data_IF_271397231849
#
_entry.id   IF_271397231849
#
_cell.length_a   1.000
_cell.length_b   1.000
_cell.length_c   1.000
_cell.angle_alpha   90.00
_cell.angle_beta   90.00
_cell.angle_gamma   90.00
#
_symmetry.space_group_name_H-M   'P 1'
#
loop_
_entity.id
_entity.type
_entity.pdbx_description
1 polymer ?
#
# COMPACT_ATOMS: atom_id res chain seq x y z
N UNK A 1 9.69 -4.37 4.29
CA UNK A 1 8.82 -5.69 3.73
C UNK A 1 7.64 -5.34 3.00
N UNK A 2 7.90 -5.77 1.51
CA UNK A 2 6.88 -5.39 0.47
C UNK A 2 5.37 -6.35 0.86
N UNK A 3 3.86 -5.39 0.60
CA UNK A 3 2.85 -5.85 0.80
C UNK A 3 1.78 -5.18 0.04
N UNK A 4 0.57 -5.53 -0.85
CA UNK A 4 -0.20 -4.80 -1.12
C UNK A 4 -1.46 -4.19 -0.15
N UNK A 5 -1.64 -3.15 -0.31
CA UNK A 5 -2.79 -2.43 0.29
C UNK A 5 -3.69 -2.49 -0.87
N UNK A 6 -4.84 -2.96 0.22
CA UNK A 6 -6.01 -3.42 -0.85
C UNK A 6 -7.43 -2.37 -0.12
N UNK A 7 -7.81 -1.53 -0.57
CA UNK A 7 -9.14 -0.33 -0.06
C UNK A 7 -10.45 -1.27 -1.21
N UNK A 8 -11.79 -1.64 -0.43
CA UNK A 8 -12.78 -1.86 -0.70
C UNK A 8 -13.58 -0.89 -1.00
N UNK A 9 -14.99 -0.84 -1.48
CA UNK A 9 -15.57 -0.32 -1.35
C UNK A 9 -16.87 -0.13 -0.35
N UNK A 10 -17.04 -0.06 0.71
CA UNK A 10 -17.69 -0.22 1.51
C UNK A 10 -19.55 0.17 1.53
N UNK A 11 -19.55 0.82 0.63
CA UNK A 11 -20.81 1.12 -0.31
C UNK A 11 -22.16 -0.06 -0.16
N UNK A 12 -22.80 -0.66 0.63
CA UNK A 12 -23.91 -1.44 0.75
C UNK A 12 -24.37 -2.41 1.47
N UNK A 13 -22.43 -2.76 2.56
CA UNK A 13 -23.12 -3.84 3.59
C UNK A 13 -23.72 -3.55 5.02
N UNK A 14 -25.04 -2.96 5.22
CA UNK A 14 -25.86 -2.73 6.27
C UNK A 14 -25.52 -3.80 7.05
N UNK A 15 -24.56 -3.44 8.35
CA UNK A 15 -25.21 -5.04 9.46
C UNK A 15 -23.96 -5.62 9.43
N UNK A 16 -24.68 -7.02 9.31
CA UNK A 16 -24.51 -8.45 9.56
C UNK A 16 -23.96 -8.85 8.13
N UNK A 17 -23.71 -8.84 7.38
CA UNK A 17 -23.04 -9.08 5.98
C UNK A 17 -21.60 -8.44 5.85
N UNK A 18 -20.72 -7.77 6.69
CA UNK A 18 -19.77 -7.58 6.40
C UNK A 18 -18.70 -8.21 6.58
N UNK A 19 -18.62 -8.95 8.01
CA UNK A 19 -17.77 -9.93 7.93
C UNK A 19 -18.18 -11.71 6.65
N UNK A 20 -19.12 -11.61 6.04
CA UNK A 20 -19.14 -12.34 5.21
C UNK A 20 -18.58 -12.42 4.03
N UNK A 21 -18.76 -10.93 3.61
CA UNK A 21 -17.85 -10.04 2.31
C UNK A 21 -16.65 -10.14 2.74
N UNK A 22 -16.23 -9.72 3.48
CA UNK A 22 -14.31 -9.93 3.78
C UNK A 22 -14.07 -11.59 3.76
N UNK A 23 -14.56 -12.10 4.59
CA UNK A 23 -14.47 -13.49 4.22
C UNK A 23 -14.05 -13.98 2.91
N UNK A 24 -15.23 -13.72 1.66
CA UNK A 24 -15.32 -13.79 0.54
C UNK A 24 -14.43 -13.26 0.14
N UNK A 25 -13.87 -11.83 -0.03
CA UNK A 25 -12.77 -11.07 -0.65
C UNK A 25 -11.60 -11.77 -0.39
N UNK A 26 -11.39 -12.02 0.82
CA UNK A 26 -10.12 -12.59 1.40
C UNK A 26 -9.82 -14.21 0.47
N UNK A 27 -11.24 -14.83 0.68
CA UNK A 27 -10.85 -16.40 -0.69
C UNK A 27 -10.48 -15.38 -1.62
N UNK A 28 -10.92 -14.77 -2.66
CA UNK A 28 -11.32 -14.05 -3.69
C UNK A 28 -9.98 -13.69 -3.92
N UNK A 29 -9.15 -13.30 -2.96
CA UNK A 29 -7.90 -12.39 -3.21
C UNK A 29 -7.24 -13.80 -3.53
N UNK A 30 -6.91 -14.47 -2.28
CA UNK A 30 -5.65 -15.63 -2.31
C UNK A 30 -6.29 -16.38 -3.30
N UNK A 31 -6.83 -17.20 -3.97
CA UNK A 31 -7.66 -17.56 -5.24
C UNK A 31 -6.59 -17.24 -6.67
N UNK A 32 -6.86 -15.83 -6.25
CA UNK A 32 -6.48 -15.02 -7.75
C UNK A 32 -5.12 -14.81 -8.01
N UNK A 33 -4.75 -14.62 -6.48
CA UNK A 33 -2.92 -14.73 -6.37
C UNK A 33 -2.07 -16.04 -5.96
N UNK A 34 -2.83 -16.69 -6.23
CA UNK A 34 -2.61 -18.40 -5.77
C UNK A 34 -1.08 -18.55 -6.52
N UNK A 35 0.03 -18.66 -6.07
CA UNK A 35 1.13 -19.34 -7.53
C UNK A 35 1.93 -17.74 -7.17
N UNK A 36 0.98 -16.54 -7.06
CA UNK A 36 1.70 -15.73 -7.45
C UNK A 36 3.22 -14.98 -5.86
N UNK A 37 3.03 -15.43 -5.03
CA UNK A 37 4.29 -15.35 -3.95
C UNK A 37 3.33 -14.59 -2.87
N UNK A 38 1.86 -14.50 -2.61
CA UNK A 38 1.54 -13.95 -1.70
C UNK A 38 1.60 -14.93 -0.56
N UNK A 39 1.91 -14.55 0.79
CA UNK A 39 2.21 -15.01 1.85
C UNK A 39 1.19 -15.53 2.56
N UNK A 40 0.50 -14.54 2.94
CA UNK A 40 -1.20 -14.26 3.61
C UNK A 40 -1.26 -12.76 3.23
N UNK A 41 -2.88 -13.04 3.59
CA UNK A 41 -3.73 -11.92 3.64
C UNK A 41 -4.23 -11.57 5.21
N UNK A 42 -3.94 -10.25 5.60
CA UNK A 42 -4.49 -9.50 6.82
C UNK A 42 -5.40 -8.37 6.59
N UNK A 43 -6.58 -9.03 7.47
CA UNK A 43 -7.53 -7.67 7.57
C UNK A 43 -7.25 -6.81 8.80
N UNK A 44 -7.24 -5.39 8.40
CA UNK A 44 -6.86 -4.20 9.01
C UNK A 44 -7.70 -2.93 8.77
N UNK A 45 -8.37 -2.57 10.07
CA UNK A 45 -9.72 -1.84 9.94
C UNK A 45 -9.76 -0.71 8.82
N UNK A 46 -10.77 -1.34 8.24
CA UNK A 46 -11.54 -0.85 6.85
C UNK A 46 -10.29 -1.05 5.16
N UNK A 47 -9.32 -2.09 5.55
CA UNK A 47 -8.04 -2.36 4.63
C UNK A 47 -8.06 -4.04 4.69
N UNK A 48 -7.39 -4.32 3.64
CA UNK A 48 -6.42 -5.95 3.68
C UNK A 48 -5.37 -5.39 2.74
N UNK A 49 -4.23 -6.73 3.44
CA UNK A 49 -3.18 -6.36 3.18
C UNK A 49 -2.57 -7.64 2.89
N UNK A 50 -1.75 -7.58 1.69
CA UNK A 50 -1.07 -9.00 1.63
C UNK A 50 -0.05 -8.60 1.70
N UNK A 51 0.70 -9.63 2.03
CA UNK A 51 2.32 -9.49 2.24
C UNK A 51 2.58 -10.59 1.37
N UNK A 52 4.11 -9.86 0.87
CA UNK A 52 4.53 -10.54 -0.18
C UNK A 52 5.93 -11.27 0.09
N UNK A 53 5.87 -12.78 -0.91
CA UNK A 53 7.63 -12.89 -0.82
C UNK A 53 8.25 -12.39 -1.45
N UNK A 54 9.59 -12.89 -1.42
CA UNK A 54 10.75 -12.32 -2.03
C UNK A 54 10.63 -12.42 -3.67
N UNK A 55 10.38 -13.54 -3.91
CA UNK A 55 10.12 -13.87 -4.93
C UNK A 55 8.91 -13.31 -5.84
N UNK A 56 8.25 -12.89 -4.91
CA UNK A 56 6.74 -11.88 -5.44
C UNK A 56 6.64 -11.18 -6.97
N UNK A 57 6.18 -11.68 -8.01
CA UNK A 57 6.05 -10.72 -9.38
C UNK A 57 4.74 -9.88 -9.04
N UNK A 58 5.00 -8.18 -9.15
CA UNK A 58 4.08 -7.57 -8.85
C UNK A 58 3.10 -7.06 -10.26
N UNK A 59 3.67 -7.66 -11.39
CA UNK A 59 3.14 -7.34 -12.62
C UNK A 59 2.21 -8.36 -12.67
N UNK A 60 2.38 -9.71 -12.54
CA UNK A 60 0.88 -10.64 -12.57
C UNK A 60 0.43 -10.08 -11.36
N UNK A 61 0.97 -9.85 -10.07
CA UNK A 61 -0.32 -9.85 -8.77
C UNK A 61 -1.05 -8.64 -8.87
N UNK A 62 -0.78 -7.64 -9.47
CA UNK A 62 -1.34 -6.19 -9.90
C UNK A 62 -1.88 -6.80 -11.38
N UNK A 63 -2.11 -7.41 -12.55
CA UNK A 63 -2.84 -7.79 -13.42
C UNK A 63 -3.89 -8.52 -12.53
N UNK A 64 -3.80 -9.55 -11.76
CA UNK A 64 -4.92 -10.88 -10.93
C UNK A 64 -5.74 -10.10 -10.15
N UNK A 65 -5.04 -8.75 -9.25
CA UNK A 65 -6.18 -8.17 -8.66
C UNK A 65 -6.78 -7.46 -8.95
N UNK A 66 -6.46 -6.65 -10.53
CA UNK A 66 -7.70 -5.71 -11.37
C UNK A 66 -8.92 -6.57 -11.54
N UNK A 67 -8.86 -7.58 -12.01
CA UNK A 67 -10.04 -8.83 -11.54
C UNK A 67 -10.59 -9.09 -10.54
N UNK A 68 -10.16 -9.11 -9.53
CA UNK A 68 -11.09 -9.14 -8.62
C UNK A 68 -12.29 -8.18 -7.70
N UNK A 69 -13.72 -8.74 -8.29
CA UNK A 69 -14.45 -7.61 -7.66
C UNK A 69 -14.72 -7.16 -6.16
N UNK A 70 -15.06 -6.17 -5.81
CA UNK A 70 -14.72 -5.56 -4.41
C UNK A 70 -14.10 -5.26 -4.10
N UNK A 71 -12.58 -5.17 -5.09
CA UNK A 71 -11.69 -4.07 -4.65
C UNK A 71 -12.32 -2.44 -5.26
N UNK A 72 -11.64 -1.35 -4.41
CA UNK A 72 -12.07 -0.43 -5.26
C UNK A 72 -10.61 0.08 -5.65
N UNK A 73 -9.82 0.44 -4.95
CA UNK A 73 -8.26 0.16 -5.51
C UNK A 73 -7.32 -0.19 -4.56
N UNK A 74 -6.12 -0.55 -5.43
CA UNK A 74 -5.11 -1.31 -4.28
C UNK A 74 -3.24 -0.39 -4.60
N UNK A 75 -2.54 -0.78 -4.08
CA UNK A 75 -1.13 -0.14 -3.63
C UNK A 75 -0.25 -1.03 -3.42
N UNK A 76 0.83 -1.24 -4.35
CA UNK A 76 1.96 -1.50 -3.93
C UNK A 76 2.65 -0.80 -2.86
N UNK A 77 3.15 -1.67 -1.54
CA UNK A 77 3.40 -0.71 -0.38
C UNK A 77 4.50 -1.57 -0.07
N UNK A 78 5.43 -0.99 0.60
CA UNK A 78 6.72 -1.34 1.68
C UNK A 78 6.20 -1.23 3.42
N UNK A 79 6.07 -2.19 4.17
CA UNK A 79 6.81 -1.85 5.13
C UNK A 79 7.64 -1.88 5.64
N UNK A 80 7.75 -0.20 6.30
CA UNK A 80 9.47 -0.44 7.47
C UNK A 80 8.78 0.13 9.10
N UNK A 81 9.64 0.13 9.60
CA UNK A 81 9.91 1.23 10.83
C UNK A 81 9.16 2.34 11.32
N UNK A 82 8.83 2.63 12.17
CA UNK A 82 7.94 4.27 11.95
C UNK A 82 9.29 5.01 12.78
N UNK A 83 10.14 5.18 12.17
CA UNK A 83 10.83 6.56 11.72
C UNK A 83 11.19 6.83 10.31
N UNK A 84 12.47 8.27 10.51
CA UNK A 84 12.13 8.93 8.94
C UNK A 84 13.17 8.62 8.30
N UNK A 85 14.17 7.65 8.73
CA UNK A 85 15.42 7.38 8.33
C UNK A 85 15.35 6.03 7.26
N UNK A 86 14.28 5.18 8.41
CA UNK A 86 13.73 3.86 7.16
C UNK A 86 12.63 4.61 6.23
N UNK A 87 12.01 5.65 6.55
CA UNK A 87 10.73 6.19 5.87
C UNK A 87 11.66 6.58 4.33
N UNK A 88 12.82 7.76 4.29
CA UNK A 88 13.50 7.73 3.12
C UNK A 88 14.31 6.89 2.45
N UNK A 89 14.64 6.02 3.34
CA UNK A 89 15.22 4.73 2.64
C UNK A 89 14.39 4.10 1.79
N UNK A 90 13.41 3.77 1.70
CA UNK A 90 12.09 2.88 0.98
C UNK A 90 11.68 4.15 0.33
N UNK A 91 11.35 5.20 0.49
CA UNK A 91 11.02 6.28 -0.78
C UNK A 91 12.22 5.98 -1.76
N UNK A 92 12.96 6.40 -1.26
CA UNK A 92 14.70 5.83 -2.43
C UNK A 92 14.64 4.80 -3.08
N UNK A 93 14.78 3.36 -2.51
CA UNK A 93 14.37 2.67 -3.59
C UNK A 93 12.89 2.67 -4.14
N UNK A 94 12.07 3.05 -3.87
CA UNK A 94 10.81 3.44 -4.97
C UNK A 94 11.12 4.25 -6.12
N UNK A 95 11.65 5.28 -5.59
CA UNK A 95 12.01 6.13 -7.10
C UNK A 95 12.99 5.69 -7.96
N UNK A 96 14.01 4.78 -7.69
CA UNK A 96 14.97 3.92 -8.67
C UNK A 96 14.39 3.35 -9.88
N UNK A 97 14.98 4.51 -10.81
CA UNK A 97 14.50 3.93 -12.05
C UNK A 97 13.38 4.28 -12.22
N UNK A 98 12.92 5.24 -11.64
CA UNK A 98 11.51 6.31 -12.54
C UNK A 98 11.72 7.35 -12.69
N UNK A 99 10.99 7.84 -14.05
CA UNK A 99 10.97 9.34 -14.33
C UNK A 99 9.59 9.77 -13.88
N UNK A 100 9.53 10.71 -14.06
CA UNK A 100 7.98 11.68 -13.55
C UNK A 100 8.10 13.17 -13.40
N UNK A 101 7.07 13.56 -14.19
CA UNK A 101 7.01 15.01 -13.98
C UNK A 101 6.88 16.02 -13.15
N UNK A 102 6.01 15.47 -11.77
CA UNK A 102 5.46 16.29 -10.69
C UNK A 102 5.35 15.08 -9.76
N UNK A 103 5.49 15.30 -8.22
CA UNK A 103 4.86 13.98 -7.42
C UNK A 103 4.18 14.96 -6.42
N UNK A 104 3.14 14.01 -5.24
CA UNK A 104 3.20 14.66 -3.88
C UNK A 104 3.32 13.31 -3.26
N UNK A 105 4.03 14.28 -2.08
CA UNK A 105 3.74 13.14 -0.92
C UNK A 105 2.59 13.68 0.40
N UNK A 106 1.49 12.63 1.06
CA UNK A 106 0.56 12.76 1.09
C UNK A 106 0.43 11.59 2.43
N UNK A 107 1.25 12.00 3.48
CA UNK A 107 1.13 11.44 5.02
C UNK A 107 -0.23 10.91 5.52
N UNK A 108 -0.48 9.87 5.98
CA UNK A 108 -1.21 9.85 6.79
C UNK A 108 -0.88 9.31 8.34
N UNK A 109 -1.23 9.74 9.15
CA UNK A 109 -0.84 9.28 11.09
C UNK A 109 -1.99 8.42 11.32
N UNK A 110 -2.23 7.18 11.02
CA UNK A 110 -2.73 6.34 12.43
C UNK A 110 -2.31 5.99 13.70
N UNK A 111 -0.53 5.86 13.80
CA UNK A 111 0.06 5.92 15.48
C UNK A 111 0.37 7.71 15.39
N UNK A 112 -0.76 8.13 16.50
CA UNK A 112 -0.83 9.95 16.51
C UNK A 112 0.99 9.94 18.02
N UNK A 113 1.83 8.61 18.31
CA UNK A 113 2.53 8.99 19.83
C UNK A 113 3.97 9.46 17.91
N UNK A 114 3.82 9.08 16.95
CA UNK A 114 5.52 9.41 15.97
C UNK A 114 5.27 10.90 16.35
N UNK A 115 6.75 11.17 16.25
CA UNK A 115 6.96 12.60 17.25
C UNK A 115 6.38 13.61 16.45
N UNK A 116 6.71 13.38 14.35
CA UNK A 116 6.54 14.27 13.36
C UNK A 116 5.07 14.55 12.96
N UNK A 117 4.41 15.98 12.88
CA UNK A 117 3.36 15.79 12.28
C UNK A 117 3.34 15.34 10.64
N UNK A 118 1.58 15.37 9.98
CA UNK A 118 1.68 14.67 8.81
C UNK A 118 2.39 15.37 7.53
N UNK A 119 1.88 17.07 8.08
CA UNK A 119 2.94 18.59 7.39
C UNK A 119 4.23 17.96 7.56
N UNK A 120 5.05 17.74 8.86
CA UNK A 120 6.41 17.30 8.56
C UNK A 120 7.07 16.46 7.99
N UNK A 121 5.88 15.34 8.10
CA UNK A 121 6.66 13.73 7.27
C UNK A 121 6.20 14.51 5.40
N UNK A 122 5.37 15.02 5.07
CA UNK A 122 5.21 15.91 3.79
C UNK A 122 6.34 16.49 3.36
N UNK A 123 6.97 17.55 4.02
CA UNK A 123 7.74 18.23 3.99
C UNK A 123 9.58 17.76 4.08
N UNK A 124 9.06 17.22 4.83
CA UNK A 124 10.57 16.51 4.39
C UNK A 124 11.02 15.32 3.63
N UNK A 125 10.24 14.16 3.85
CA UNK A 125 9.92 13.42 2.60
C UNK A 125 9.69 14.02 1.11
N UNK A 126 9.19 15.36 1.08
CA UNK A 126 8.84 15.97 -0.15
C UNK A 126 10.34 17.00 -0.75
N UNK A 127 10.83 17.24 0.15
CA UNK A 127 12.44 17.81 -0.09
C UNK A 127 13.41 16.66 -0.16
N UNK A 128 13.27 15.62 0.47
CA UNK A 128 14.15 14.22 0.01
C UNK A 128 14.16 13.93 -1.73
N UNK A 129 12.67 13.79 -2.01
CA UNK A 129 12.82 13.57 -3.39
C UNK A 129 12.71 14.70 -4.07
N UNK A 130 12.13 15.68 -3.58
CA UNK A 130 13.02 16.97 -5.06
C UNK A 130 14.48 16.53 -4.91
N UNK A 131 15.33 16.87 -3.89
CA UNK A 131 16.70 16.72 -3.79
C UNK A 131 17.13 15.56 -4.63
N UNK A 132 16.44 14.16 -4.81
CA UNK A 132 17.43 13.43 -5.64
C UNK A 132 16.85 13.01 -7.04
N UNK A 133 15.54 13.90 -7.33
CA UNK A 133 14.98 13.60 -8.85
C UNK A 133 15.42 14.88 -9.38
N UNK A 134 15.43 16.50 -8.78
CA UNK A 134 15.02 17.33 -9.03
C UNK A 134 13.77 18.05 -10.02
N UNK A 135 12.82 17.09 -9.51
CA UNK A 135 11.02 17.12 -10.26
C UNK A 135 10.68 18.16 -9.50
N UNK A 136 9.63 18.83 -10.04
CA UNK A 136 8.59 19.93 -9.16
C UNK A 136 7.65 19.07 -8.05
N UNK A 137 7.34 19.77 -7.20
CA UNK A 137 6.59 19.37 -5.98
C UNK A 137 5.05 19.47 -6.61
#
# INVERSE_FOLDING_TARGET
MRCVMIHYNEIGLKGKNQPLFLRRLESNLLRSTAGAGVRRVEQRSGRMVLYLGREADWGVIRGRLRSVFGIANFSLAERVEPDMAALKAAVGNALEGRTFRSFKVAARRAYKQFPLTSEDINRELGAFVQGQTQVAV
#
